data_IF_860367605317
#
_entry.id   IF_860367605317
#
_cell.length_a   1.000
_cell.length_b   1.000
_cell.length_c   1.000
_cell.angle_alpha   90.00
_cell.angle_beta   90.00
_cell.angle_gamma   90.00
#
_symmetry.space_group_name_H-M   'P 1'
#
loop_
_entity.id
_entity.type
_entity.pdbx_description
1 polymer ?
#
# COMPACT_ATOMS: atom_id res chain seq x y z
N UNK A 1 43.21 -7.16 1.98
CA UNK A 1 43.54 -8.26 2.72
C UNK A 1 43.08 -8.38 4.20
N UNK A 2 43.54 -7.53 5.08
CA UNK A 2 42.61 -7.18 6.41
C UNK A 2 41.04 -7.50 6.39
N UNK A 3 40.43 -6.89 5.48
CA UNK A 3 38.85 -6.77 5.95
C UNK A 3 38.42 -7.71 4.91
N UNK A 4 39.04 -8.66 3.97
CA UNK A 4 38.54 -9.77 3.41
C UNK A 4 38.65 -10.80 4.86
N UNK A 5 39.75 -10.81 5.83
CA UNK A 5 40.03 -11.30 6.94
C UNK A 5 38.63 -11.52 7.79
N UNK A 6 38.33 -9.94 7.82
CA UNK A 6 37.28 -9.77 8.71
C UNK A 6 36.09 -10.39 8.84
N UNK A 7 36.19 -10.53 7.59
CA UNK A 7 34.31 -10.63 6.75
C UNK A 7 34.27 -12.54 7.08
N UNK A 8 35.40 -13.39 6.60
CA UNK A 8 35.43 -14.79 6.51
C UNK A 8 35.18 -15.29 8.18
N UNK A 9 35.67 -14.18 9.26
CA UNK A 9 35.79 -14.31 10.55
C UNK A 9 33.87 -14.44 11.15
N UNK A 10 33.54 -13.17 10.45
CA UNK A 10 32.23 -12.84 11.11
C UNK A 10 31.10 -14.02 10.09
N UNK A 11 31.63 -14.15 8.97
CA UNK A 11 30.54 -15.33 8.11
C UNK A 11 30.52 -17.03 9.27
N UNK A 12 31.92 -17.26 9.74
CA UNK A 12 32.13 -17.92 10.17
C UNK A 12 31.56 -18.07 11.54
N UNK A 13 31.84 -17.37 12.45
CA UNK A 13 31.10 -16.94 14.04
C UNK A 13 29.23 -17.03 13.75
N UNK A 14 28.95 -16.24 12.61
CA UNK A 14 28.02 -16.45 12.66
C UNK A 14 26.73 -18.00 11.86
N UNK A 15 27.67 -18.11 11.22
CA UNK A 15 27.33 -19.56 10.73
C UNK A 15 27.25 -20.82 11.56
N UNK A 16 28.32 -20.22 12.65
CA UNK A 16 29.05 -21.22 14.30
C UNK A 16 27.00 -21.37 15.07
N UNK A 17 26.74 -19.82 15.52
CA UNK A 17 25.58 -19.18 16.38
C UNK A 17 24.39 -20.00 15.45
N UNK A 18 23.60 -19.77 13.88
CA UNK A 18 22.39 -19.46 13.33
C UNK A 18 22.38 -21.08 12.99
N UNK A 19 23.26 -21.45 12.30
CA UNK A 19 23.78 -22.28 11.64
C UNK A 19 23.26 -21.78 10.04
N UNK A 20 23.64 -20.40 9.34
CA UNK A 20 23.28 -19.73 8.09
C UNK A 20 24.40 -18.52 8.04
N UNK A 21 24.63 -18.70 6.47
CA UNK A 21 25.52 -17.97 6.37
C UNK A 21 24.92 -16.51 6.77
N UNK A 22 25.58 -15.52 6.52
CA UNK A 22 25.83 -13.81 6.69
C UNK A 22 24.69 -13.24 5.42
N UNK A 23 24.60 -13.90 4.67
CA UNK A 23 23.57 -13.70 3.32
C UNK A 23 22.97 -13.74 3.75
N UNK A 24 21.78 -15.35 4.13
CA UNK A 24 20.93 -15.56 4.67
C UNK A 24 20.19 -14.56 5.25
N UNK A 25 20.94 -14.43 6.86
CA UNK A 25 21.05 -13.24 7.92
C UNK A 25 20.12 -11.87 7.08
N UNK A 26 21.02 -12.17 6.12
CA UNK A 26 20.96 -10.03 5.57
C UNK A 26 19.40 -10.44 4.92
N UNK A 27 19.35 -11.21 3.97
CA UNK A 27 17.85 -11.19 3.14
C UNK A 27 16.80 -11.63 4.63
N UNK A 28 16.81 -12.33 5.35
CA UNK A 28 15.49 -12.63 6.34
C UNK A 28 15.54 -11.01 7.13
N UNK A 29 16.37 -10.53 7.04
CA UNK A 29 16.62 -9.56 8.47
C UNK A 29 15.59 -8.31 6.97
N UNK A 30 16.24 -8.03 5.73
CA UNK A 30 15.64 -7.26 4.78
C UNK A 30 13.97 -7.34 4.64
N UNK A 31 13.81 -8.92 4.52
CA UNK A 31 12.30 -9.42 4.05
C UNK A 31 11.52 -9.02 5.38
N UNK A 32 12.03 -9.23 6.36
CA UNK A 32 11.04 -9.13 8.15
C UNK A 32 11.04 -7.70 8.00
N UNK A 33 12.23 -6.44 7.52
CA UNK A 33 11.76 -5.39 7.82
C UNK A 33 10.35 -4.81 6.91
N UNK A 34 10.77 -5.30 5.61
CA UNK A 34 9.86 -5.32 4.74
C UNK A 34 8.28 -5.64 4.73
N UNK A 35 8.27 -6.77 5.29
CA UNK A 35 6.93 -7.66 6.05
C UNK A 35 6.37 -6.50 7.05
N UNK A 36 7.24 -6.37 7.99
CA UNK A 36 6.91 -5.78 9.43
C UNK A 36 6.50 -4.29 8.84
N UNK A 37 6.92 -3.58 7.83
CA UNK A 37 6.57 -1.83 7.21
C UNK A 37 5.29 -2.07 6.48
N UNK A 38 4.74 -3.20 5.61
CA UNK A 38 3.53 -3.36 5.37
C UNK A 38 2.65 -4.17 5.69
N UNK A 39 2.75 -4.77 6.85
CA UNK A 39 1.64 -5.26 8.28
C UNK A 39 0.42 -4.16 7.92
N UNK A 40 0.47 -3.15 8.05
CA UNK A 40 -0.52 -1.90 8.58
C UNK A 40 -1.62 -1.82 7.16
N UNK A 41 -1.23 -2.01 5.38
CA UNK A 41 -1.74 -2.09 5.26
C UNK A 41 -2.69 -3.37 5.11
N UNK A 42 -2.72 -4.28 5.47
CA UNK A 42 -3.71 -5.32 5.85
C UNK A 42 -4.56 -4.95 6.80
N UNK A 43 -4.90 -3.45 7.36
CA UNK A 43 -5.43 -3.55 8.44
C UNK A 43 -6.88 -2.31 7.82
N UNK A 44 -7.96 -2.92 8.46
CA UNK A 44 -9.01 -1.70 8.12
C UNK A 44 -8.72 -0.01 8.76
N UNK A 45 -7.65 -0.26 9.05
CA UNK A 45 -7.14 1.38 9.72
C UNK A 45 -6.99 2.14 8.86
N UNK A 46 -6.99 3.30 8.53
CA UNK A 46 -6.65 4.96 7.84
C UNK A 46 -5.69 5.09 7.95
N UNK A 47 -4.54 4.64 7.24
CA UNK A 47 -2.82 5.05 6.98
C UNK A 47 -2.63 6.81 7.30
N UNK A 48 -1.64 6.83 8.28
CA UNK A 48 -1.30 8.17 8.44
C UNK A 48 -0.16 8.51 6.85
N UNK A 49 -0.79 9.94 6.66
CA UNK A 49 -0.31 10.26 5.79
C UNK A 49 -0.97 11.52 5.34
N UNK A 50 -0.22 12.58 4.60
CA UNK A 50 -0.64 14.01 4.99
C UNK A 50 -1.69 14.17 3.68
N UNK A 51 -1.82 13.58 2.42
CA UNK A 51 -2.93 13.12 1.56
C UNK A 51 -3.95 12.13 1.28
N UNK A 52 -3.23 11.12 2.35
CA UNK A 52 -4.16 9.86 2.46
C UNK A 52 -5.49 9.91 2.86
N UNK A 53 -6.22 10.43 3.59
CA UNK A 53 -7.60 10.67 3.70
C UNK A 53 -8.34 11.06 2.78
N UNK A 54 -7.46 12.10 1.78
CA UNK A 54 -8.00 12.71 0.74
C UNK A 54 -8.68 11.50 -0.33
N UNK A 55 -7.45 10.58 -0.46
CA UNK A 55 -7.48 9.46 -1.16
C UNK A 55 -8.34 8.50 -0.90
N UNK A 56 -8.48 8.11 0.89
CA UNK A 56 -9.93 7.60 1.33
C UNK A 56 -11.09 7.96 0.74
N UNK A 57 -11.24 9.29 1.16
CA UNK A 57 -12.13 10.27 0.62
C UNK A 57 -13.14 9.89 -1.07
N UNK A 58 -11.89 9.58 -1.51
CA UNK A 58 -12.44 9.76 -3.05
C UNK A 58 -12.57 8.20 -3.53
N UNK A 59 -11.80 7.51 -2.56
CA UNK A 59 -12.55 5.80 -2.84
C UNK A 59 -13.68 5.93 -2.49
N UNK A 60 -14.36 6.10 -1.54
CA UNK A 60 -15.57 6.41 -0.72
C UNK A 60 -16.73 6.57 -1.29
N UNK A 61 -16.69 7.98 -2.40
CA UNK A 61 -16.82 8.46 -3.00
C UNK A 61 -17.46 7.68 -4.07
N UNK A 62 -16.20 7.30 -5.01
CA UNK A 62 -16.27 6.21 -6.30
C UNK A 62 -17.49 5.57 -5.79
N UNK A 63 -17.36 4.46 -4.76
CA UNK A 63 -18.45 3.60 -4.50
C UNK A 63 -20.01 4.00 -4.25
N UNK A 64 -20.25 5.22 -4.47
CA UNK A 64 -21.55 5.85 -3.93
C UNK A 64 -21.50 6.27 -5.33
N UNK A 65 -20.57 6.80 -6.24
CA UNK A 65 -21.14 6.80 -8.14
C UNK A 65 -21.32 5.92 -8.48
N UNK A 66 -20.49 4.74 -8.35
CA UNK A 66 -20.84 3.53 -9.04
C UNK A 66 -21.81 2.57 -9.02
N UNK A 67 -22.59 2.45 -7.85
CA UNK A 67 -23.62 2.04 -7.15
C UNK A 67 -25.06 3.35 -7.80
N UNK A 68 -24.53 4.63 -8.46
CA UNK A 68 -25.06 5.35 -8.86
C UNK A 68 -25.20 5.40 -10.53
N UNK A 69 -24.67 4.31 -10.96
CA UNK A 69 -23.75 4.24 -12.36
C UNK A 69 -23.18 5.81 -12.95
N UNK A 70 -22.44 6.51 -11.89
CA UNK A 70 -21.76 7.49 -12.04
C UNK A 70 -20.26 7.44 -12.25
N UNK A 71 -19.53 8.06 -12.78
CA UNK A 71 -17.98 7.99 -12.71
C UNK A 71 -17.03 9.31 -12.27
N UNK A 72 -18.07 10.16 -11.67
CA UNK A 72 -17.57 11.59 -11.30
C UNK A 72 -19.08 12.44 -10.63
N UNK A 73 -18.49 13.62 -10.07
CA UNK A 73 -19.82 14.83 -9.42
C UNK A 73 -19.26 15.40 -8.54
N UNK A 74 -19.90 16.59 -8.54
CA UNK A 74 -19.25 17.96 -7.74
C UNK A 74 -19.57 17.61 -6.55
N UNK A 75 -18.69 18.00 -5.45
CA UNK A 75 -18.64 18.22 -3.96
C UNK A 75 -17.96 19.00 -3.81
N UNK A 76 -18.89 19.79 -2.79
CA UNK A 76 -18.50 20.89 -1.74
C UNK A 76 -17.57 20.77 -0.77
N UNK A 77 -16.97 19.57 -0.52
CA UNK A 77 -16.10 18.85 0.52
C UNK A 77 -14.54 19.04 -0.32
N UNK A 78 -14.82 18.79 -1.55
CA UNK A 78 -13.75 18.44 -2.72
C UNK A 78 -12.78 19.94 -2.87
N UNK A 79 -12.55 20.56 -3.12
CA UNK A 79 -11.67 21.76 -3.45
C UNK A 79 -12.44 22.64 -3.44
N UNK A 80 -13.41 22.64 -2.83
CA UNK A 80 -14.26 23.75 -2.70
C UNK A 80 -15.39 23.58 -3.74
N UNK A 81 -16.11 22.14 -4.11
CA UNK A 81 -16.95 22.10 -5.22
C UNK A 81 -16.38 21.91 -6.79
N UNK A 82 -15.28 21.52 -6.70
CA UNK A 82 -14.52 20.93 -7.92
C UNK A 82 -15.37 19.34 -8.40
N UNK A 83 -15.38 18.80 -9.37
CA UNK A 83 -16.00 17.74 -9.72
C UNK A 83 -15.16 16.90 -9.35
N UNK A 84 -15.62 15.92 -8.41
CA UNK A 84 -14.70 14.49 -8.06
C UNK A 84 -13.35 14.15 -9.35
N UNK A 85 -12.16 13.83 -9.32
CA UNK A 85 -11.01 13.14 -9.91
C UNK A 85 -10.79 13.97 -11.54
N UNK A 86 -11.01 15.11 -11.13
CA UNK A 86 -10.59 16.46 -12.31
C UNK A 86 -9.36 16.06 -11.78
N UNK A 87 -8.64 15.84 -10.96
CA UNK A 87 -6.92 16.02 -10.29
C UNK A 87 -6.36 14.95 -10.18
N UNK A 88 -7.76 13.81 -9.90
CA UNK A 88 -6.83 12.42 -10.03
C UNK A 88 -7.71 11.55 -11.06
N UNK A 89 -7.08 10.31 -10.98
CA UNK A 89 -7.23 9.58 -12.11
C UNK A 89 -7.95 8.63 -11.40
N UNK A 90 -9.40 8.55 -12.13
CA UNK A 90 -10.57 7.60 -11.14
C UNK A 90 -10.25 6.11 -11.39
N UNK A 91 -9.18 5.47 -12.04
CA UNK A 91 -9.15 4.20 -12.33
C UNK A 91 -8.93 3.39 -10.60
N UNK A 92 -7.68 4.03 -9.94
CA UNK A 92 -7.71 3.49 -8.87
C UNK A 92 -8.83 3.14 -7.92
N UNK A 93 -9.63 3.73 -7.49
CA UNK A 93 -10.80 4.32 -6.98
C UNK A 93 -11.93 3.34 -7.38
N UNK A 94 -11.99 3.33 -8.65
CA UNK A 94 -12.81 2.43 -9.54
C UNK A 94 -12.35 0.75 -9.02
N UNK A 95 -11.39 0.36 -8.99
CA UNK A 95 -10.92 -0.88 -8.69
C UNK A 95 -11.38 -1.23 -6.94
N UNK A 96 -10.68 -0.09 -6.26
CA UNK A 96 -10.97 -0.40 -4.44
C UNK A 96 -12.52 -0.40 -4.47
N UNK A 97 -13.41 -0.05 -5.05
CA UNK A 97 -14.81 0.38 -5.59
C UNK A 97 -15.15 -1.67 -5.78
N UNK A 98 -14.72 -2.21 -6.79
CA UNK A 98 -15.03 -3.77 -7.34
C UNK A 98 -14.08 -4.39 -6.32
N UNK A 99 -13.31 -4.37 -5.63
CA UNK A 99 -13.17 -4.98 -4.77
C UNK A 99 -13.80 -5.39 -3.55
N UNK A 100 -14.58 -4.19 -2.85
CA UNK A 100 -15.90 -3.95 -2.10
C UNK A 100 -16.94 -4.59 -2.86
N UNK A 101 -17.43 -4.52 -3.97
CA UNK A 101 -18.29 -5.04 -4.14
C UNK A 101 -18.47 -6.81 -4.58
N UNK A 102 -17.19 -7.13 -5.10
CA UNK A 102 -16.92 -8.45 -5.44
C UNK A 102 -17.14 -9.23 -4.32
N UNK A 103 -16.58 -8.86 -3.49
CA UNK A 103 -16.26 -9.36 -1.82
C UNK A 103 -17.33 -9.17 -1.22
N UNK A 104 -19.06 -8.65 -1.54
CA UNK A 104 -19.94 -8.80 -1.07
C UNK A 104 -20.12 -7.39 0.11
N UNK A 105 -19.11 -6.42 0.59
CA UNK A 105 -19.01 -5.86 1.53
C UNK A 105 -17.73 -6.49 2.56
N UNK A 106 -17.11 -7.94 2.43
CA UNK A 106 -16.45 -8.61 3.30
C UNK A 106 -15.07 -8.14 3.56
N UNK A 107 -14.52 -6.93 2.34
CA UNK A 107 -13.11 -6.19 2.45
C UNK A 107 -13.66 -4.85 2.08
N UNK A 108 -13.81 -4.40 3.64
CA UNK A 108 -13.82 -2.87 3.63
C UNK A 108 -12.93 -2.06 2.57
N UNK A 109 -13.78 -0.62 2.14
CA UNK A 109 -13.28 0.17 1.13
C UNK A 109 -11.94 0.23 1.83
N UNK A 110 -11.96 1.07 3.06
CA UNK A 110 -10.58 1.72 3.60
C UNK A 110 -9.08 0.31 3.01
N UNK A 111 -9.87 -0.78 3.50
CA UNK A 111 -8.75 -2.25 3.90
C UNK A 111 -8.71 -2.74 2.10
N UNK A 112 -9.55 -2.02 1.52
CA UNK A 112 -9.55 -2.24 -0.16
C UNK A 112 -8.37 -1.36 -1.16
N UNK A 113 -8.75 -0.49 -0.54
CA UNK A 113 -7.85 0.75 -0.93
C UNK A 113 -6.00 0.75 -0.06
N UNK A 114 -6.16 0.23 0.83
CA UNK A 114 -5.15 -0.30 1.48
C UNK A 114 -3.85 -1.29 0.51
N UNK A 115 -5.04 -2.83 0.65
CA UNK A 115 -4.69 -3.76 -0.76
C UNK A 115 -4.38 -3.17 -2.15
N UNK A 116 -4.82 -1.90 -2.33
CA UNK A 116 -4.37 -1.37 -3.72
C UNK A 116 -3.16 -0.58 -3.82
N UNK A 117 -2.53 0.10 -2.87
CA UNK A 117 -1.42 0.72 -2.41
C UNK A 117 -0.18 -0.13 -2.24
N UNK A 118 -0.76 -1.85 -1.96
CA UNK A 118 0.84 -2.26 -1.76
C UNK A 118 0.76 -3.44 -3.44
N UNK A 119 -0.27 -3.26 -4.25
CA UNK A 119 -0.38 -3.98 -5.29
C UNK A 119 -0.30 -3.57 -6.45
N UNK A 120 -0.43 -1.94 -6.81
CA UNK A 120 -0.31 -1.19 -7.29
C UNK A 120 1.20 -0.35 -7.73
N UNK A 121 2.27 -0.35 -8.11
CA UNK A 121 3.10 0.34 -8.48
C UNK A 121 2.97 2.18 -8.35
N UNK A 122 2.85 2.80 -7.80
CA UNK A 122 2.57 4.31 -8.38
C UNK A 122 3.06 4.30 -9.40
N UNK A 123 2.27 4.62 -10.39
CA UNK A 123 2.44 4.78 -11.98
C UNK A 123 3.29 6.12 -11.68
N UNK A 124 4.61 6.34 -12.36
CA UNK A 124 5.26 7.46 -12.41
C UNK A 124 4.32 8.34 -13.18
N UNK A 125 3.48 9.32 -12.94
CA UNK A 125 3.22 10.51 -14.23
C UNK A 125 4.52 11.15 -14.32
N UNK A 126 4.77 10.92 -15.81
CA UNK A 126 5.54 12.05 -16.68
C UNK A 126 5.52 13.19 -17.01
#
# INVERSE_FOLDING_TARGET
MIVLMDMLWVDKLINKVTGMGIDRLIIIVLYSTLVFLLIPLLTNYSLSGCDTNGHYYLSEKMFDYITSFKLSGYDMNWFGGFPLFTFYNPFPYILVSVIHLLTFGYFSIVFSHNLILFVLPQVKYR
#
